data_IF_322594842060
#
_entry.id   IF_322594842060
#
_cell.length_a   1.000
_cell.length_b   1.000
_cell.length_c   1.000
_cell.angle_alpha   90.00
_cell.angle_beta   90.00
_cell.angle_gamma   90.00
#
_symmetry.space_group_name_H-M   'P 1'
#
loop_
_entity.id
_entity.type
_entity.pdbx_description
1 polymer ?
#
# COMPACT_ATOMS: atom_id res chain seq x y z
N UNK A 1 5.88 15.04 4.61
CA UNK A 1 4.60 15.44 4.72
C UNK A 1 3.38 15.74 5.61
N UNK A 2 3.36 16.48 5.33
CA UNK A 2 2.99 17.52 7.03
C UNK A 2 1.42 16.75 7.27
N UNK A 3 0.68 15.98 7.71
CA UNK A 3 -0.52 15.76 8.17
C UNK A 3 -1.87 16.34 8.92
N UNK A 4 -0.91 17.72 8.84
CA UNK A 4 -2.11 18.66 10.21
C UNK A 4 -3.02 19.39 9.76
N UNK A 5 -3.59 19.51 8.26
CA UNK A 5 -4.99 20.03 8.54
C UNK A 5 -6.05 19.82 8.16
N UNK A 6 -6.26 18.12 7.39
CA UNK A 6 -7.28 17.37 6.80
C UNK A 6 -7.90 17.09 7.87
N UNK A 7 -7.42 16.11 9.46
CA UNK A 7 -7.51 15.93 10.37
C UNK A 7 -8.42 16.70 11.30
N UNK A 8 -8.00 17.91 11.83
CA UNK A 8 -8.23 18.78 12.29
C UNK A 8 -10.03 19.60 11.63
N UNK A 9 -9.67 19.73 10.47
CA UNK A 9 -10.69 19.84 9.64
C UNK A 9 -11.86 19.39 9.90
N UNK A 10 -11.63 17.71 9.47
CA UNK A 10 -12.01 16.70 9.38
C UNK A 10 -13.02 16.32 10.94
N UNK A 11 -12.04 16.26 12.13
CA UNK A 11 -12.78 16.60 13.58
C UNK A 11 -14.21 18.19 13.71
N UNK A 12 -13.52 19.34 13.01
CA UNK A 12 -14.47 20.41 13.07
C UNK A 12 -15.48 19.84 12.73
N UNK A 13 -15.57 19.43 11.37
CA UNK A 13 -16.73 19.22 10.60
C UNK A 13 -17.50 18.22 10.97
N UNK A 14 -16.86 17.42 11.58
CA UNK A 14 -17.97 15.77 12.51
C UNK A 14 -18.62 16.85 13.40
N UNK A 15 -18.04 17.94 14.04
CA UNK A 15 -18.21 18.42 15.60
C UNK A 15 -19.49 19.67 15.02
N UNK A 16 -19.36 20.17 14.00
CA UNK A 16 -20.78 20.93 13.33
C UNK A 16 -21.71 20.49 12.45
N UNK A 17 -21.49 19.02 12.09
CA UNK A 17 -23.08 18.52 11.89
C UNK A 17 -23.25 17.82 12.99
N UNK A 18 -22.83 17.07 14.14
CA UNK A 18 -23.37 16.77 14.87
C UNK A 18 -24.21 17.00 15.90
N UNK A 19 -24.19 18.33 16.21
CA UNK A 19 -25.10 19.06 16.53
C UNK A 19 -26.79 19.15 15.98
N UNK A 20 -26.94 20.00 14.22
CA UNK A 20 -28.08 20.31 13.83
C UNK A 20 -28.79 18.53 12.98
N UNK A 21 -27.87 17.86 13.03
CA UNK A 21 -28.41 16.35 13.17
C UNK A 21 -29.12 15.76 14.42
N UNK A 22 -28.46 16.01 15.35
CA UNK A 22 -29.17 15.34 16.93
C UNK A 22 -30.10 16.53 17.16
N UNK A 23 -30.17 17.50 16.69
CA UNK A 23 -31.65 18.56 17.32
C UNK A 23 -32.43 17.97 16.29
N UNK A 24 -32.32 17.99 14.89
CA UNK A 24 -33.31 17.29 13.76
C UNK A 24 -33.53 16.20 14.48
N UNK A 25 -33.24 15.12 14.60
CA UNK A 25 -33.64 13.60 15.29
C UNK A 25 -34.63 14.30 16.48
N UNK A 26 -34.38 15.08 17.43
CA UNK A 26 -34.94 15.45 18.41
C UNK A 26 -35.91 15.91 18.43
N UNK A 27 -36.23 16.69 17.52
CA UNK A 27 -37.45 17.35 16.84
C UNK A 27 -38.35 16.67 16.50
N UNK A 28 -38.04 15.05 15.71
CA UNK A 28 -38.63 14.22 14.99
C UNK A 28 -38.84 13.22 16.01
N UNK A 29 -38.23 12.96 16.76
CA UNK A 29 -38.83 12.28 18.03
C UNK A 29 -40.10 12.94 18.55
N UNK A 30 -39.83 14.16 19.46
CA UNK A 30 -41.06 15.10 19.65
C UNK A 30 -42.32 14.49 18.90
N UNK A 31 -42.07 14.90 17.73
CA UNK A 31 -43.42 14.80 16.58
C UNK A 31 -43.86 13.30 16.17
N UNK A 32 -42.94 12.39 16.23
CA UNK A 32 -43.83 11.50 15.63
C UNK A 32 -43.44 10.26 17.44
N UNK A 33 -44.20 9.54 17.91
CA UNK A 33 -44.11 8.79 18.72
C UNK A 33 -43.64 7.16 18.32
N UNK A 34 -43.51 6.51 16.91
CA UNK A 34 -43.31 5.41 16.54
C UNK A 34 -41.79 5.78 16.55
N UNK A 35 -41.35 6.85 16.06
CA UNK A 35 -39.87 7.21 16.23
C UNK A 35 -38.86 7.70 17.66
N UNK A 36 -39.72 7.82 18.49
CA UNK A 36 -39.64 8.22 19.75
C UNK A 36 -39.23 6.31 20.48
N UNK A 37 -40.12 5.70 20.50
CA UNK A 37 -40.45 4.48 21.09
C UNK A 37 -39.37 3.28 20.14
N UNK A 38 -38.97 3.56 18.88
CA UNK A 38 -38.34 2.45 18.29
C UNK A 38 -36.76 2.87 17.98
N UNK A 39 -36.78 4.09 17.92
CA UNK A 39 -35.23 4.82 17.07
C UNK A 39 -34.41 5.48 18.49
N UNK A 40 -35.13 6.48 19.30
CA UNK A 40 -34.52 6.90 20.42
C UNK A 40 -34.64 6.40 21.97
N UNK A 41 -35.43 5.26 22.04
CA UNK A 41 -35.55 4.76 23.34
C UNK A 41 -34.73 3.82 23.72
N UNK A 42 -34.61 2.74 22.34
CA UNK A 42 -33.57 1.74 22.70
C UNK A 42 -32.26 1.94 23.18
N UNK A 43 -31.42 2.80 22.40
CA UNK A 43 -29.98 3.18 22.67
C UNK A 43 -30.06 3.85 24.13
N UNK A 44 -30.81 4.69 24.59
CA UNK A 44 -31.12 5.67 25.55
C UNK A 44 -31.26 4.41 26.34
N UNK A 45 -32.21 3.54 26.52
CA UNK A 45 -32.20 2.77 27.84
C UNK A 45 -31.00 1.35 27.57
N UNK A 46 -30.34 1.06 26.89
CA UNK A 46 -29.35 0.17 26.53
C UNK A 46 -27.72 1.07 27.39
N UNK A 47 -27.98 2.42 27.16
CA UNK A 47 -26.36 3.43 27.73
C UNK A 47 -27.08 3.18 29.08
N UNK A 48 -28.41 3.51 30.06
CA UNK A 48 -28.77 3.36 31.70
C UNK A 48 -28.12 2.04 31.96
N UNK A 49 -28.59 1.31 31.34
CA UNK A 49 -28.45 -0.45 31.22
C UNK A 49 -27.06 -1.03 31.65
N UNK A 50 -25.88 -0.45 30.50
CA UNK A 50 -24.62 -0.70 30.22
C UNK A 50 -24.27 -0.14 31.22
N UNK A 51 -24.35 1.40 31.34
CA UNK A 51 -23.66 1.99 32.82
C UNK A 51 -24.16 1.49 34.19
N UNK A 52 -25.25 0.69 34.63
CA UNK A 52 -25.41 0.39 35.89
C UNK A 52 -24.25 -0.75 35.91
N UNK A 53 -24.79 -1.71 34.85
CA UNK A 53 -24.35 -2.42 34.77
C UNK A 53 -22.36 -3.16 35.28
N UNK A 54 -21.97 -1.63 34.45
CA UNK A 54 -20.79 -1.73 34.89
C UNK A 54 -20.18 -1.25 35.82
N UNK A 55 -20.88 -0.15 36.22
CA UNK A 55 -20.80 0.43 37.88
C UNK A 55 -20.71 -0.54 39.14
N UNK A 56 -21.82 -1.31 38.82
CA UNK A 56 -22.07 -2.70 39.53
C UNK A 56 -21.01 -3.43 39.29
N UNK A 57 -20.51 -4.18 38.28
CA UNK A 57 -19.56 -4.83 38.26
C UNK A 57 -18.45 -4.41 38.50
N UNK A 58 -17.83 -3.11 38.52
CA UNK A 58 -17.00 -2.15 38.96
C UNK A 58 -16.39 -2.23 40.58
N UNK A 59 -18.00 -2.01 41.30
CA UNK A 59 -18.15 -1.78 42.29
C UNK A 59 -18.01 -3.13 43.25
N UNK A 60 -17.68 -4.41 42.06
CA UNK A 60 -18.53 -5.90 43.02
C UNK A 60 -19.58 -6.44 43.44
N UNK A 61 -20.35 -5.41 43.02
CA UNK A 61 -22.08 -5.66 44.03
C UNK A 61 -23.12 -6.36 42.79
N UNK A 62 -23.20 -7.46 43.17
CA UNK A 62 -24.15 -8.70 42.29
C UNK A 62 -25.79 -8.31 42.28
N UNK A 63 -26.68 -8.00 41.35
CA UNK A 63 -27.42 -7.46 40.68
C UNK A 63 -28.09 -6.28 40.72
N UNK A 64 -29.05 -5.47 39.77
CA UNK A 64 -29.73 -4.61 39.84
C UNK A 64 -30.61 -4.49 39.64
N UNK A 65 -30.96 -4.01 41.39
CA UNK A 65 -32.34 -3.71 41.71
C UNK A 65 -32.78 -2.77 41.12
N UNK A 66 -34.20 -2.58 40.70
CA UNK A 66 -35.19 -1.54 40.02
C UNK A 66 -34.58 -0.87 38.73
N UNK A 67 -34.76 -1.06 37.57
CA UNK A 67 -34.84 -0.34 36.93
C UNK A 67 -36.07 0.65 36.60
N UNK A 68 -35.76 1.92 37.26
CA UNK A 68 -36.50 3.27 37.14
C UNK A 68 -36.53 3.49 35.64
N UNK A 69 -37.71 3.40 34.77
CA UNK A 69 -37.42 3.74 33.75
C UNK A 69 -36.92 4.99 32.97
N UNK A 70 -36.05 6.12 32.91
CA UNK A 70 -35.70 7.15 32.40
C UNK A 70 -36.87 7.65 32.38
N UNK A 71 -37.18 9.17 32.56
CA UNK A 71 -38.67 9.75 32.06
C UNK A 71 -38.41 10.12 30.37
N UNK A 72 -39.28 10.30 29.91
CA UNK A 72 -39.65 9.69 28.05
C UNK A 72 -39.28 11.24 27.15
N UNK A 73 -38.65 12.24 27.86
CA UNK A 73 -38.36 13.99 27.86
C UNK A 73 -36.91 13.26 27.53
N UNK A 74 -35.86 13.25 28.89
CA UNK A 74 -34.68 12.42 28.72
C UNK A 74 -34.30 11.46 27.99
N UNK A 75 -34.68 10.56 27.93
CA UNK A 75 -34.63 9.31 26.82
C UNK A 75 -34.33 9.75 25.15
N UNK A 76 -35.20 11.15 24.99
CA UNK A 76 -35.05 11.56 23.84
C UNK A 76 -34.29 12.54 23.52
N UNK A 77 -33.83 13.19 24.90
CA UNK A 77 -32.97 14.20 24.68
C UNK A 77 -31.17 13.46 24.28
N UNK A 78 -30.73 11.95 25.27
CA UNK A 78 -30.10 11.35 24.77
C UNK A 78 -29.75 10.58 23.97
N UNK A 79 -31.35 9.94 23.71
CA UNK A 79 -31.20 9.34 22.33
C UNK A 79 -30.88 9.85 21.00
N UNK A 80 -31.27 11.14 20.99
CA UNK A 80 -31.15 12.32 20.14
C UNK A 80 -29.84 12.18 19.64
N UNK A 81 -28.90 12.51 20.66
CA UNK A 81 -27.48 13.24 20.34
C UNK A 81 -26.68 11.76 20.18
N UNK A 82 -26.89 10.69 20.85
CA UNK A 82 -26.44 9.33 20.72
C UNK A 82 -26.21 8.93 19.25
N UNK A 83 -27.87 9.20 18.49
CA UNK A 83 -27.81 9.12 17.32
C UNK A 83 -27.24 9.56 16.18
N UNK A 84 -27.44 11.05 16.51
CA UNK A 84 -26.72 11.66 15.52
C UNK A 84 -24.85 11.55 15.46
N UNK A 85 -24.55 11.61 16.54
CA UNK A 85 -22.95 10.75 16.89
C UNK A 85 -22.97 9.53 16.06
N UNK A 86 -23.70 8.88 16.16
CA UNK A 86 -23.66 7.46 15.60
C UNK A 86 -23.61 7.76 13.60
N UNK A 87 -24.66 8.53 13.53
CA UNK A 87 -24.91 8.98 11.92
C UNK A 87 -23.59 9.28 11.98
N UNK A 88 -22.92 10.21 12.38
CA UNK A 88 -21.90 10.98 11.90
C UNK A 88 -20.40 10.18 11.85
N UNK A 89 -20.44 8.98 12.59
CA UNK A 89 -19.26 8.74 12.89
C UNK A 89 -19.17 7.31 11.91
N UNK A 90 -20.67 6.66 11.48
CA UNK A 90 -21.14 5.99 10.47
C UNK A 90 -20.52 6.33 8.92
N UNK A 91 -20.83 7.15 8.52
CA UNK A 91 -20.81 8.02 7.53
C UNK A 91 -19.21 8.21 7.23
N UNK A 92 -18.62 8.65 9.09
CA UNK A 92 -17.11 8.92 8.04
C UNK A 92 -16.51 7.33 8.06
N UNK A 93 -16.72 6.58 8.93
CA UNK A 93 -16.25 5.51 8.85
C UNK A 93 -16.49 4.56 7.31
N UNK A 94 -17.13 4.80 6.97
CA UNK A 94 -17.67 3.91 5.50
C UNK A 94 -17.11 4.64 4.42
N UNK A 95 -16.76 5.84 4.91
CA UNK A 95 -16.22 7.03 3.85
C UNK A 95 -14.72 6.28 3.85
N UNK A 96 -13.87 6.57 5.07
CA UNK A 96 -12.81 6.08 5.35
C UNK A 96 -12.97 4.25 4.66
N UNK A 97 -13.52 3.41 4.49
CA UNK A 97 -13.18 2.24 4.35
C UNK A 97 -13.50 2.38 2.66
N UNK A 98 -14.22 3.01 2.37
CA UNK A 98 -14.42 3.21 1.23
C UNK A 98 -13.10 3.58 0.43
N UNK A 99 -12.23 4.44 0.92
CA UNK A 99 -10.73 4.96 0.13
C UNK A 99 -9.98 4.42 0.70
N UNK A 100 -9.92 3.12 1.65
CA UNK A 100 -8.87 2.25 1.75
C UNK A 100 -9.21 1.24 0.68
N UNK A 101 -10.39 0.71 0.44
CA UNK A 101 -10.70 0.06 -0.84
C UNK A 101 -10.58 0.30 -1.63
N UNK A 102 -10.38 1.50 -2.03
CA UNK A 102 -10.34 1.96 -3.27
C UNK A 102 -8.66 2.50 -3.20
N UNK A 103 -7.62 2.56 -2.37
CA UNK A 103 -6.71 2.70 -2.01
C UNK A 103 -5.98 1.46 -2.54
N UNK A 104 -6.12 0.08 -1.52
CA UNK A 104 -5.81 -0.76 -1.68
C UNK A 104 -5.83 -1.31 -3.42
N UNK A 105 -6.75 -1.46 -4.13
CA UNK A 105 -6.59 -1.63 -5.40
C UNK A 105 -5.38 -0.88 -6.33
N UNK A 106 -5.43 0.58 -6.36
CA UNK A 106 -4.31 1.33 -6.64
C UNK A 106 -2.87 0.81 -6.07
N UNK A 107 -2.87 0.57 -4.96
CA UNK A 107 -1.67 -0.17 -4.54
C UNK A 107 -0.65 -1.87 -5.23
N UNK A 108 -1.96 -2.58 -5.45
CA UNK A 108 -1.95 -3.50 -5.74
C UNK A 108 -1.43 -3.52 -7.33
N UNK A 109 -2.17 -2.42 -8.35
CA UNK A 109 -1.78 -2.41 -9.55
C UNK A 109 0.06 -1.75 -9.94
N UNK A 110 0.30 -1.15 -8.77
CA UNK A 110 1.38 -0.06 -8.65
C UNK A 110 2.42 -1.21 -8.39
N UNK A 111 2.04 -2.50 -7.77
CA UNK A 111 2.90 -3.99 -7.17
C UNK A 111 3.17 -4.41 -8.31
N UNK A 112 2.02 -4.77 -9.21
CA UNK A 112 2.54 -5.71 -10.12
C UNK A 112 3.24 -4.62 -11.00
N UNK A 113 3.84 -3.35 -11.42
CA UNK A 113 4.01 -2.68 -12.14
C UNK A 113 5.49 -2.38 -11.88
N UNK A 114 5.42 -2.41 -10.43
CA UNK A 114 7.48 -2.48 -10.23
C UNK A 114 7.82 -3.58 -10.08
N UNK A 115 6.70 -4.87 -9.90
CA UNK A 115 7.15 -6.19 -10.45
C UNK A 115 7.42 -6.63 -11.74
N UNK A 116 6.70 -5.73 -12.65
CA UNK A 116 7.47 -6.60 -13.99
C UNK A 116 8.11 -5.69 -14.47
N UNK A 117 8.71 -4.38 -13.47
CA UNK A 117 10.06 -3.73 -13.94
C UNK A 117 11.11 -3.99 -13.68
N UNK A 118 11.19 -5.15 -12.28
CA UNK A 118 12.54 -5.64 -11.78
C UNK A 118 12.60 -6.92 -12.59
N UNK A 119 11.37 -7.67 -13.23
CA UNK A 119 11.56 -8.50 -13.84
C UNK A 119 12.01 -8.25 -15.75
N UNK A 120 11.81 -7.70 -15.60
CA UNK A 120 12.58 -6.77 -17.31
C UNK A 120 13.75 -6.31 -16.98
N UNK A 121 14.33 -5.96 -15.62
CA UNK A 121 15.45 -5.69 -15.34
C UNK A 121 16.58 -6.77 -15.26
N UNK A 122 15.87 -7.50 -14.56
CA UNK A 122 17.22 -9.34 -14.59
C UNK A 122 16.85 -9.87 -15.93
N UNK A 123 15.95 -9.90 -16.92
CA UNK A 123 16.17 -10.50 -18.18
C UNK A 123 17.30 -9.52 -18.98
N UNK A 124 17.62 -8.12 -18.60
CA UNK A 124 18.07 -7.10 -19.52
C UNK A 124 19.81 -7.92 -18.80
N UNK A 125 19.69 -7.72 -17.60
CA UNK A 125 20.87 -8.41 -17.15
C UNK A 125 21.68 -9.41 -17.56
N UNK A 126 20.77 -10.71 -17.98
CA UNK A 126 20.75 -11.98 -18.22
C UNK A 126 21.59 -12.25 -20.03
N UNK A 127 20.75 -11.39 -20.47
CA UNK A 127 21.01 -10.81 -21.83
C UNK A 127 22.44 -10.19 -22.12
N UNK A 128 22.44 -9.10 -21.51
CA UNK A 128 24.30 -8.60 -20.99
C UNK A 128 25.16 -9.71 -20.57
N UNK A 129 25.09 -10.24 -19.64
CA UNK A 129 25.75 -11.39 -19.42
C UNK A 129 26.05 -12.47 -20.50
N UNK A 130 25.18 -13.04 -21.30
CA UNK A 130 25.30 -13.90 -22.71
C UNK A 130 26.05 -13.13 -23.32
N UNK A 131 25.91 -11.76 -23.83
CA UNK A 131 26.58 -11.14 -25.18
C UNK A 131 27.75 -10.53 -24.37
N UNK A 132 28.26 -10.60 -23.29
CA UNK A 132 29.56 -11.03 -22.70
C UNK A 132 30.49 -12.08 -22.72
N UNK A 133 29.65 -13.13 -22.84
CA UNK A 133 30.18 -14.19 -22.67
C UNK A 133 30.83 -14.75 -24.21
N UNK A 134 29.73 -14.08 -25.55
CA UNK A 134 29.87 -13.97 -26.62
C UNK A 134 31.04 -13.34 -27.05
N UNK A 135 31.09 -12.03 -26.60
CA UNK A 135 32.42 -11.50 -26.46
C UNK A 135 34.15 -12.04 -26.14
N UNK A 136 33.45 -12.46 -25.22
CA UNK A 136 35.05 -13.23 -24.85
C UNK A 136 35.54 -14.26 -25.85
N UNK A 137 34.24 -14.94 -25.92
CA UNK A 137 34.49 -16.04 -27.19
C UNK A 137 34.95 -16.03 -28.55
N UNK A 138 34.62 -14.60 -28.96
CA UNK A 138 34.92 -13.75 -30.06
C UNK A 138 36.58 -13.20 -29.93
N UNK A 139 37.04 -12.53 -28.97
CA UNK A 139 38.32 -11.92 -28.79
C UNK A 139 38.96 -12.94 -28.47
N UNK A 140 39.08 -14.29 -28.17
CA UNK A 140 39.92 -15.43 -27.89
C UNK A 140 40.09 -15.94 -29.22
N UNK A 141 38.85 -16.43 -30.34
CA UNK A 141 38.91 -16.30 -31.70
C UNK A 141 39.92 -15.45 -32.34
N UNK A 142 39.98 -14.03 -32.27
CA UNK A 142 40.56 -12.82 -32.99
C UNK A 142 42.04 -13.63 -32.85
N UNK A 143 42.63 -13.65 -31.32
CA UNK A 143 43.74 -13.75 -30.68
C UNK A 143 44.27 -15.06 -31.64
N UNK A 144 43.63 -15.89 -31.52
CA UNK A 144 43.75 -17.17 -32.37
C UNK A 144 44.46 -16.90 -33.69
N UNK A 145 43.13 -16.47 -34.34
CA UNK A 145 43.45 -15.62 -35.55
C UNK A 145 44.91 -14.92 -35.87
N UNK A 146 45.06 -13.73 -34.82
CA UNK A 146 46.37 -13.21 -34.64
C UNK A 146 47.43 -13.86 -34.63
N UNK A 147 47.84 -14.83 -33.81
CA UNK A 147 49.16 -15.88 -33.26
C UNK A 147 49.22 -16.38 -34.96
N UNK A 148 48.23 -17.49 -35.42
CA UNK A 148 48.25 -17.95 -36.29
C UNK A 148 49.23 -17.23 -38.00
N UNK A 149 48.62 -16.35 -38.36
CA UNK A 149 49.13 -15.44 -38.46
C UNK A 149 50.33 -15.17 -38.74
N UNK A 150 51.05 -14.67 -37.34
CA UNK A 150 52.33 -13.75 -36.99
C UNK A 150 53.55 -15.57 -37.02
N UNK A 151 52.73 -16.63 -37.21
CA UNK A 151 53.45 -17.79 -36.76
C UNK A 151 53.51 -17.73 -38.37
N UNK A 152 52.75 -17.72 -39.43
CA UNK A 152 52.72 -17.79 -40.57
C UNK A 152 54.02 -17.15 -41.17
N UNK A 153 53.78 -15.55 -41.09
CA UNK A 153 54.91 -14.48 -40.92
C UNK A 153 56.39 -14.45 -40.97
N UNK A 154 56.63 -15.29 -39.87
CA UNK A 154 58.17 -15.77 -39.37
C UNK A 154 58.39 -17.43 -40.14
N UNK A 155 57.57 -18.18 -40.03
CA UNK A 155 57.76 -19.42 -41.55
C UNK A 155 58.21 -18.45 -42.77
N UNK A 156 57.13 -17.85 -43.17
CA UNK A 156 57.76 -17.22 -44.65
C UNK A 156 59.15 -16.46 -44.68
N UNK A 157 59.55 -15.70 -43.27
CA UNK A 157 60.84 -14.70 -43.14
C UNK A 157 62.05 -15.78 -43.20
N UNK A 158 61.65 -17.04 -42.74
CA UNK A 158 62.84 -17.53 -42.21
C UNK A 158 62.99 -18.87 -44.11
N UNK A 159 62.07 -18.54 -44.61
CA UNK A 159 62.03 -19.53 -45.75
C UNK A 159 62.29 -18.32 -46.96
N UNK A 160 62.35 -17.03 -46.84
CA UNK A 160 62.71 -16.07 -47.44
C UNK A 160 64.64 -15.77 -47.27
N UNK A 161 64.87 -15.72 -46.06
CA UNK A 161 66.60 -15.86 -45.80
C UNK A 161 66.76 -17.31 -46.17
N UNK A 162 66.74 -18.36 -46.70
CA UNK A 162 67.08 -19.53 -46.42
C UNK A 162 67.63 -19.64 -48.14
N UNK A 163 66.52 -18.91 -48.66
CA UNK A 163 66.63 -18.97 -50.20
C UNK A 163 67.58 -17.81 -50.72
N UNK A 164 67.73 -16.70 -50.36
CA UNK A 164 68.64 -15.25 -50.45
C UNK A 164 70.31 -15.99 -49.97
N UNK A 165 70.43 -16.61 -48.98
CA UNK A 165 71.48 -17.48 -48.22
C UNK A 165 71.87 -18.36 -49.72
N UNK A 166 71.18 -19.37 -49.75
CA UNK A 166 71.25 -20.04 -51.15
C UNK A 166 71.79 -19.69 -52.44
N UNK A 167 70.90 -18.59 -52.64
CA UNK A 167 71.26 -17.32 -54.46
C UNK A 167 72.66 -16.80 -53.74
N UNK A 168 73.04 -16.53 -52.91
CA UNK A 168 74.13 -15.42 -52.68
C UNK A 168 75.56 -16.83 -52.76
N UNK A 169 75.44 -17.92 -52.13
CA UNK A 169 76.39 -18.85 -52.09
C UNK A 169 76.58 -19.47 -53.67
N UNK A 170 75.29 -19.44 -54.61
CA UNK A 170 75.44 -19.99 -56.03
C UNK A 170 76.28 -18.48 -56.32
N UNK A 171 76.59 -17.38 -56.45
CA UNK A 171 76.89 -16.75 -57.01
C UNK A 171 78.42 -15.71 -56.64
N UNK A 172 79.11 -16.70 -55.97
CA UNK A 172 80.20 -16.50 -54.93
C UNK A 172 81.16 -17.14 -55.74
N UNK A 173 81.04 -18.67 -56.10
CA UNK A 173 81.79 -20.01 -55.86
C UNK A 173 81.69 -20.25 -57.64
#
# INVERSE_FOLDING_TARGET
>A
MAPFPLIKLGYLAIRQISKPIANAIKRRAKTHPFFRKYICMPPAQFYHWCEVNIQLRLMGLGKTKNFQRMPDKDAIELGGEMLGEFIVFGMACLVVVAEYTRGARKEAAKEESLRQEKETINLKLEQLFSITEVQENQIRELQRCVDNLTLEKEKTSEKSNSTNSSLKKRLLG
#
